data_IF_147165203095
#
_entry.id   IF_147165203095
#
_cell.length_a   1.000
_cell.length_b   1.000
_cell.length_c   1.000
_cell.angle_alpha   90.00
_cell.angle_beta   90.00
_cell.angle_gamma   90.00
#
_symmetry.space_group_name_H-M   'P 1'
#
loop_
_entity.id
_entity.type
_entity.pdbx_description
1 polymer ?
#
# COMPACT_ATOMS: atom_id res chain seq x y z
N UNK A 1 3.93 4.08 -5.52
CA UNK A 1 3.87 2.90 -5.37
C UNK A 1 4.43 2.60 -6.39
N UNK A 2 4.94 1.43 -6.35
CA UNK A 2 5.69 0.16 -7.89
C UNK A 2 5.04 -0.90 -7.44
N UNK A 3 4.73 -1.78 -6.92
CA UNK A 3 4.36 -3.22 -6.96
C UNK A 3 2.77 -3.22 -7.46
N UNK A 4 2.56 -4.68 -8.11
CA UNK A 4 1.74 -4.78 -8.78
C UNK A 4 0.50 -3.88 -9.63
N UNK A 5 1.49 -3.15 -10.50
CA UNK A 5 0.91 -2.39 -11.44
C UNK A 5 2.09 -2.38 -12.58
N UNK A 6 0.98 -2.43 -13.88
CA UNK A 6 1.30 -2.67 -15.12
C UNK A 6 2.48 -1.86 -15.42
N UNK A 7 3.85 -1.85 -16.26
CA UNK A 7 4.84 -1.73 -16.47
C UNK A 7 5.55 -0.92 -15.12
N UNK A 8 5.23 -1.58 -14.04
CA UNK A 8 6.12 -0.72 -12.52
C UNK A 8 7.13 -2.63 -11.80
N UNK A 9 7.76 -2.27 -11.78
CA UNK A 9 8.66 -3.22 -10.79
C UNK A 9 9.70 -3.25 -9.98
N UNK A 10 10.34 -4.23 -9.61
CA UNK A 10 11.13 -3.81 -8.42
C UNK A 10 12.73 -3.19 -9.11
N UNK A 11 13.13 -3.11 -10.49
CA UNK A 11 13.64 -2.66 -11.13
C UNK A 11 13.60 -1.24 -11.19
N UNK A 12 12.15 -0.69 -11.20
CA UNK A 12 11.78 0.64 -11.57
C UNK A 12 11.53 1.24 -10.28
N UNK A 13 11.15 0.28 -9.08
CA UNK A 13 11.73 1.27 -7.87
C UNK A 13 12.57 1.52 -7.53
N UNK A 14 13.61 0.61 -7.31
CA UNK A 14 15.20 1.00 -7.10
C UNK A 14 15.96 1.93 -8.05
N UNK A 15 15.42 2.06 -8.76
CA UNK A 15 15.94 3.24 -9.80
C UNK A 15 15.55 4.59 -9.47
N UNK A 16 14.40 4.45 -9.01
CA UNK A 16 13.47 5.33 -8.36
C UNK A 16 14.22 6.12 -7.08
N UNK A 17 14.65 5.17 -6.82
CA UNK A 17 15.02 4.98 -5.02
C UNK A 17 16.32 6.11 -5.10
N UNK A 18 17.53 4.94 -6.16
CA UNK A 18 18.35 5.69 -6.61
C UNK A 18 18.66 7.43 -7.15
N UNK A 19 17.73 7.31 -8.04
CA UNK A 19 17.73 8.97 -8.87
C UNK A 19 17.27 9.88 -7.46
N UNK A 20 16.25 9.75 -6.27
CA UNK A 20 16.02 10.33 -5.17
C UNK A 20 17.45 10.80 -4.36
N UNK A 21 18.27 9.33 -4.12
CA UNK A 21 19.15 9.56 -3.44
C UNK A 21 20.74 10.16 -3.74
N UNK A 22 20.39 10.22 -5.19
CA UNK A 22 21.82 10.99 -6.11
C UNK A 22 21.26 12.48 -6.14
N UNK A 23 20.31 12.88 -7.17
CA UNK A 23 19.88 13.69 -7.12
C UNK A 23 19.80 15.20 -5.87
N UNK A 24 19.19 14.33 -4.67
CA UNK A 24 18.87 15.48 -3.22
C UNK A 24 19.74 15.26 -2.41
N UNK A 25 20.73 15.53 -1.66
CA UNK A 25 20.94 15.51 -0.16
C UNK A 25 20.14 14.76 0.91
N UNK A 26 20.65 13.88 1.38
CA UNK A 26 19.46 12.80 1.78
C UNK A 26 20.25 12.44 3.16
N UNK A 27 19.78 13.20 4.30
CA UNK A 27 20.10 12.97 5.81
C UNK A 27 19.71 11.41 6.81
N UNK A 28 18.48 10.49 6.20
CA UNK A 28 18.28 9.82 6.75
C UNK A 28 17.46 9.11 5.70
N UNK A 29 17.50 7.81 5.40
CA UNK A 29 16.46 6.66 4.87
C UNK A 29 15.85 6.05 5.90
N UNK A 30 14.91 5.52 5.88
CA UNK A 30 14.22 4.37 6.85
C UNK A 30 13.45 3.77 5.80
N UNK A 31 13.88 2.58 6.56
CA UNK A 31 13.59 1.34 5.66
C UNK A 31 12.15 0.67 6.62
N UNK A 32 11.22 0.34 5.98
CA UNK A 32 9.57 -0.26 6.90
C UNK A 32 9.18 -0.95 5.89
N UNK A 33 8.67 -2.42 6.88
CA UNK A 33 8.25 -3.26 6.77
C UNK A 33 6.89 -3.05 7.48
N UNK A 34 5.66 -3.45 6.87
CA UNK A 34 4.25 -3.86 7.70
C UNK A 34 3.91 -5.35 7.94
N UNK A 35 4.05 -5.84 9.00
CA UNK A 35 4.17 -7.03 9.74
C UNK A 35 2.48 -7.00 9.50
N UNK A 36 2.38 -8.48 9.01
CA UNK A 36 0.71 -8.92 8.85
C UNK A 36 -0.11 -8.26 7.67
N UNK A 37 0.78 -7.51 7.38
CA UNK A 37 -0.33 -6.40 5.94
C UNK A 37 -1.68 -7.39 5.77
N UNK A 38 -1.11 -8.40 5.30
CA UNK A 38 -2.24 -8.88 4.40
C UNK A 38 -3.40 -9.18 5.76
N UNK A 39 -3.49 -9.64 6.65
CA UNK A 39 -4.10 -10.13 7.59
C UNK A 39 -4.85 -8.77 8.35
N UNK A 40 -4.61 -7.47 8.06
CA UNK A 40 -5.00 -6.43 8.90
C UNK A 40 -5.74 -5.98 7.87
N UNK A 41 -6.23 -6.21 6.68
CA UNK A 41 -7.18 -5.17 6.05
C UNK A 41 -7.95 -5.29 5.95
N UNK A 42 -8.77 -3.86 6.29
CA UNK A 42 -10.02 -3.44 6.83
C UNK A 42 -10.70 -3.67 5.67
N UNK A 43 -11.78 -4.13 5.78
CA UNK A 43 -13.06 -4.86 4.34
C UNK A 43 -13.36 -3.23 4.44
N UNK A 44 -13.90 -2.75 5.08
CA UNK A 44 -15.11 -1.54 5.02
C UNK A 44 -14.44 -0.42 4.33
N UNK A 45 -12.52 0.10 4.52
CA UNK A 45 -12.03 0.95 4.49
C UNK A 45 -11.60 0.42 2.96
N UNK A 46 -11.47 -1.18 2.57
CA UNK A 46 -11.15 -1.30 1.26
C UNK A 46 -12.32 -0.98 0.19
N UNK A 47 -13.57 -1.27 0.65
CA UNK A 47 -14.70 -0.94 -0.14
C UNK A 47 -15.21 0.34 -0.24
N UNK A 48 -14.83 1.35 0.75
CA UNK A 48 -14.91 2.67 0.65
C UNK A 48 -13.99 3.68 -0.31
N UNK A 49 -12.67 3.04 0.25
CA UNK A 49 -11.59 3.24 -1.27
C UNK A 49 -12.13 2.72 -3.26
N UNK A 50 -12.62 1.58 -3.09
CA UNK A 50 -13.00 1.19 -4.24
C UNK A 50 -14.58 2.46 -4.78
N UNK A 51 -15.35 2.16 -3.66
CA UNK A 51 -16.46 3.13 -3.57
C UNK A 51 -16.16 4.67 -4.48
N UNK A 52 -15.40 5.15 -3.66
CA UNK A 52 -15.07 6.87 -4.06
C UNK A 52 -14.46 6.77 -5.80
N UNK A 53 -13.54 5.40 -6.42
CA UNK A 53 -14.01 5.56 -7.69
C UNK A 53 -14.82 5.08 -8.82
N UNK A 54 -15.10 3.66 -8.22
CA UNK A 54 -16.12 2.60 -8.69
C UNK A 54 -16.98 2.76 -8.07
N UNK A 55 -18.29 3.63 -9.16
CA UNK A 55 -19.96 3.82 -8.46
C UNK A 55 -20.51 2.56 -8.77
N UNK A 56 -20.33 1.20 -9.36
CA UNK A 56 -20.88 0.31 -10.22
C UNK A 56 -21.61 -0.72 -8.87
N UNK A 57 -22.42 -1.09 -8.52
CA UNK A 57 -23.56 -1.62 -7.11
C UNK A 57 -22.48 -3.21 -7.35
N UNK A 58 -22.36 -3.64 -8.75
CA UNK A 58 -22.15 -5.00 -9.09
C UNK A 58 -20.76 -5.70 -8.67
N UNK A 59 -20.18 -4.56 -8.62
CA UNK A 59 -18.53 -4.41 -8.75
C UNK A 59 -18.36 -4.39 -7.53
N UNK A 60 -18.69 -3.53 -6.32
CA UNK A 60 -18.46 -3.68 -5.08
C UNK A 60 -19.47 -5.02 -4.31
N UNK A 61 -20.21 -4.89 -4.69
CA UNK A 61 -20.50 -6.74 -4.16
C UNK A 61 -19.95 -7.41 -4.51
N UNK A 62 -19.06 -7.51 -5.54
CA UNK A 62 -18.28 -8.81 -5.77
C UNK A 62 -17.05 -8.74 -5.02
N UNK A 63 -16.73 -7.06 -4.54
CA UNK A 63 -15.33 -7.81 -4.14
C UNK A 63 -15.30 -7.72 -2.74
N UNK A 64 -17.12 -7.11 -2.02
CA UNK A 64 -17.16 -7.47 -0.76
C UNK A 64 -17.24 -9.15 -0.53
N UNK A 65 -17.77 -9.72 -1.76
CA UNK A 65 -17.97 -11.12 -1.83
C UNK A 65 -16.42 -11.86 -1.58
N UNK A 66 -15.68 -10.78 -2.54
CA UNK A 66 -14.17 -11.69 -2.95
C UNK A 66 -13.69 -11.39 -0.89
N UNK A 67 -13.74 -10.55 -0.30
CA UNK A 67 -12.99 -10.00 0.96
C UNK A 67 -13.50 -11.51 1.90
N UNK A 68 -14.94 -11.40 2.50
CA UNK A 68 -15.47 -12.61 2.73
C UNK A 68 -15.16 -13.69 2.23
N UNK A 69 -15.11 -14.20 1.55
CA UNK A 69 -14.53 -15.59 1.20
C UNK A 69 -13.48 -16.33 1.41
N UNK A 70 -12.88 -15.81 2.65
CA UNK A 70 -12.37 -16.44 3.88
C UNK A 70 -11.10 -17.28 3.08
N UNK A 71 -10.60 -18.13 4.67
CA UNK A 71 -9.22 -18.63 4.25
C UNK A 71 -9.76 -20.32 4.59
N UNK A 72 -9.57 -20.72 3.64
CA UNK A 72 -9.55 -22.66 3.92
C UNK A 72 -8.25 -23.05 4.82
N UNK A 73 -8.46 -23.00 5.81
CA UNK A 73 -7.43 -23.94 6.62
C UNK A 73 -7.80 -25.36 7.05
N UNK A 74 -6.97 -25.96 6.67
CA UNK A 74 -7.03 -27.38 7.07
C UNK A 74 -8.52 -28.57 6.64
N UNK A 75 -9.37 -27.76 5.30
CA UNK A 75 -11.17 -27.99 5.37
C UNK A 75 -11.71 -27.37 5.98
N UNK A 76 -11.28 -26.48 6.73
CA UNK A 76 -12.41 -25.43 7.53
C UNK A 76 -12.23 -24.36 7.21
N UNK A 77 -13.73 -24.12 6.68
CA UNK A 77 -14.15 -22.18 6.40
C UNK A 77 -14.08 -21.64 7.54
N UNK A 78 -12.75 -20.23 7.51
CA UNK A 78 -13.13 -19.44 8.48
C UNK A 78 -13.38 -18.36 7.56
N UNK A 79 -14.54 -17.45 7.92
CA UNK A 79 -15.23 -16.37 7.39
C UNK A 79 -13.97 -15.06 8.25
N UNK A 80 -13.76 -14.52 7.43
CA UNK A 80 -12.48 -13.24 8.15
C UNK A 80 -13.03 -11.92 7.84
N UNK A 81 -13.45 -11.19 8.87
CA UNK A 81 -14.00 -10.17 8.84
C UNK A 81 -12.82 -8.67 8.08
N UNK A 82 -11.85 -9.32 8.71
CA UNK A 82 -10.04 -8.60 8.33
C UNK A 82 -9.55 -9.63 7.55
N UNK A 83 -8.51 -8.60 6.65
CA UNK A 83 -7.56 -9.59 5.90
C UNK A 83 -8.29 -9.57 4.56
N UNK A 84 -7.19 -10.32 3.38
CA UNK A 84 -7.36 -10.64 2.50
C UNK A 84 -6.51 -11.78 2.64
N UNK A 85 -7.18 -13.09 1.81
CA UNK A 85 -7.07 -14.28 2.08
C UNK A 85 -5.22 -14.96 1.50
N UNK A 86 -4.39 -14.47 1.99
CA UNK A 86 -3.13 -15.06 1.79
C UNK A 86 -3.23 -16.46 -0.15
N UNK A 87 -2.93 -15.62 -0.98
CA UNK A 87 -2.77 -16.62 -1.94
C UNK A 87 -3.77 -16.24 -3.08
N UNK A 88 -4.83 -15.42 -2.41
CA UNK A 88 -6.07 -14.75 -3.33
C UNK A 88 -5.58 -14.06 -4.91
N UNK A 89 -5.83 -14.22 -6.31
CA UNK A 89 -5.55 -13.59 -7.12
C UNK A 89 -5.50 -12.25 -6.84
N UNK A 90 -6.57 -11.61 -5.98
CA UNK A 90 -7.01 -10.13 -6.23
C UNK A 90 -6.47 -9.85 -4.53
N UNK A 91 -6.02 -10.48 -3.80
CA UNK A 91 -5.22 -9.76 -2.93
C UNK A 91 -3.85 -8.76 -3.02
N UNK A 92 -3.32 -8.74 -4.22
CA UNK A 92 -2.44 -7.97 -4.82
C UNK A 92 -2.92 -6.52 -5.12
N UNK A 93 -4.08 -6.49 -5.90
CA UNK A 93 -4.45 -5.24 -6.24
C UNK A 93 -5.03 -4.76 -5.65
N UNK A 94 -5.87 -5.33 -4.22
CA UNK A 94 -6.71 -4.90 -3.17
C UNK A 94 -5.57 -3.95 -2.43
N UNK A 95 -4.37 -5.00 -2.23
CA UNK A 95 -3.34 -4.37 -1.52
C UNK A 95 -2.66 -2.88 -1.59
N UNK A 96 -2.67 -2.88 -2.89
CA UNK A 96 -1.70 -1.75 -3.79
C UNK A 96 -2.55 -0.54 -3.28
N UNK A 97 -4.37 -1.01 -3.53
CA UNK A 97 -5.57 0.31 -3.27
C UNK A 97 -5.35 0.74 -1.91
N UNK A 98 -5.07 -0.25 -1.32
CA UNK A 98 -5.55 0.34 0.28
C UNK A 98 -4.29 0.77 0.76
N UNK A 99 -3.20 0.69 0.16
CA UNK A 99 -1.37 1.20 0.39
C UNK A 99 -1.31 2.60 -0.28
N UNK A 100 -2.39 2.96 -1.20
CA UNK A 100 -1.93 4.15 -1.80
C UNK A 100 -2.96 4.67 -1.08
N UNK A 101 -4.32 4.70 -0.44
CA UNK A 101 -4.75 5.58 0.56
C UNK A 101 -4.47 5.89 1.71
N UNK A 102 -4.12 5.22 2.47
CA UNK A 102 -3.86 4.95 3.93
C UNK A 102 -1.94 5.08 3.75
N UNK A 103 -1.36 4.84 3.49
CA UNK A 103 0.23 5.50 3.11
C UNK A 103 0.68 6.83 2.32
N UNK A 104 0.03 5.93 0.67
CA UNK A 104 0.61 7.15 -0.27
C UNK A 104 0.41 8.36 0.13
N UNK A 105 -1.27 8.25 0.20
CA UNK A 105 -1.84 9.81 0.31
C UNK A 105 -1.70 10.38 1.55
N UNK A 106 -1.97 9.68 2.43
CA UNK A 106 -1.20 10.55 4.29
C UNK A 106 0.25 10.57 4.17
N UNK A 107 0.79 10.43 3.41
CA UNK A 107 2.26 10.84 3.65
C UNK A 107 2.74 11.65 2.99
N UNK A 108 1.74 11.82 1.93
CA UNK A 108 1.61 13.28 0.61
C UNK A 108 0.89 13.95 1.38
N UNK A 109 -0.20 14.00 1.96
CA UNK A 109 -0.74 15.34 2.12
C UNK A 109 -0.86 15.83 3.23
N UNK A 110 -0.25 14.97 4.41
CA UNK A 110 -0.57 14.53 6.00
C UNK A 110 1.16 14.77 6.23
N UNK A 111 1.98 14.08 5.94
CA UNK A 111 3.76 14.26 6.21
C UNK A 111 4.35 15.43 5.62
N UNK A 112 4.10 15.28 4.29
CA UNK A 112 5.18 16.32 3.72
C UNK A 112 5.14 17.70 3.45
N UNK A 113 3.90 18.29 4.26
CA UNK A 113 3.75 19.41 4.47
C UNK A 113 3.95 19.98 6.00
N UNK A 114 4.83 19.14 6.76
CA UNK A 114 5.21 19.22 8.52
C UNK A 114 6.37 19.08 8.51
N UNK A 115 7.18 18.56 7.28
CA UNK A 115 8.32 18.03 7.56
C UNK A 115 9.37 19.26 6.51
N UNK A 116 9.97 19.81 7.29
CA UNK A 116 11.32 20.64 6.91
C UNK A 116 11.65 20.24 6.02
N UNK A 117 12.15 20.04 4.87
CA UNK A 117 12.88 20.00 3.55
C UNK A 117 12.14 19.16 2.87
N UNK A 118 12.71 18.39 2.13
CA UNK A 118 13.04 16.90 1.06
C UNK A 118 11.92 16.06 1.50
N UNK A 119 11.15 15.79 1.15
CA UNK A 119 10.74 14.03 1.94
C UNK A 119 10.30 12.89 0.54
N UNK A 120 11.05 12.17 0.05
CA UNK A 120 10.16 11.05 -0.63
C UNK A 120 9.83 9.98 0.11
N UNK A 121 8.79 9.21 -0.75
CA UNK A 121 8.06 7.94 -0.09
C UNK A 121 8.73 6.94 -1.88
N UNK A 122 9.00 6.16 -1.67
CA UNK A 122 9.17 4.70 -2.34
C UNK A 122 8.39 3.88 -1.45
N UNK A 123 7.34 2.95 -2.66
CA UNK A 123 6.18 1.64 -1.93
C UNK A 123 6.56 0.56 -2.76
N UNK A 124 7.26 -0.67 -2.64
CA UNK A 124 6.90 -1.67 -3.49
C UNK A 124 5.84 -2.62 -2.62
N UNK A 125 4.77 -3.29 -2.92
CA UNK A 125 3.95 -3.80 -1.92
C UNK A 125 3.69 -3.62 -0.93
N UNK A 126 4.01 -3.90 0.36
CA UNK A 126 3.95 -3.89 1.83
C UNK A 126 5.43 -3.35 2.27
N UNK A 127 6.36 -3.32 1.13
CA UNK A 127 7.74 -2.75 1.61
C UNK A 127 7.33 -0.94 1.08
N UNK A 128 8.39 -0.44 2.07
CA UNK A 128 8.06 1.10 1.80
C UNK A 128 9.75 1.49 2.51
N UNK A 129 10.15 2.48 2.04
CA UNK A 129 11.32 2.92 2.41
C UNK A 129 10.64 4.73 2.06
N UNK A 130 9.85 5.36 2.86
CA UNK A 130 10.73 6.77 3.15
C UNK A 130 11.90 7.37 3.28
N UNK A 131 11.81 8.83 2.67
CA UNK A 131 13.11 9.50 2.74
C UNK A 131 12.75 11.10 3.82
N UNK A 132 14.13 11.32 4.19
CA UNK A 132 13.87 12.70 4.78
C UNK A 132 15.01 13.49 4.64
N UNK A 133 15.59 14.74 4.42
CA UNK A 133 16.06 15.81 5.05
C UNK A 133 15.89 16.35 5.85
N UNK A 134 16.86 16.32 7.05
CA UNK A 134 16.56 17.24 8.06
C UNK A 134 17.89 18.21 7.96
N UNK A 135 17.02 19.42 7.70
CA UNK A 135 17.93 20.77 7.50
C UNK A 135 18.79 21.00 9.35
N UNK A 136 19.95 20.87 9.22
CA UNK A 136 20.57 21.30 10.32
C UNK A 136 20.38 23.04 10.17
N UNK A 137 19.81 23.32 11.25
CA UNK A 137 19.49 25.04 12.17
C UNK A 137 20.75 25.31 12.66
#
# INVERSE_FOLDING_TARGET
MMGFRPNRGCHKAIRKLNLMLERKPTSYVLDADIKGFFQHLDHEWIIHFIGSRIKDPNIIRLVRRMLKAGIMNNYEFEETEEGSGQGSVCSPVISCIYMHYVLVWWFKEVITPKLKGYAGLVVYADDCAPRRRKLVT
#
